data_IF_380621347146
#
_entry.id   IF_380621347146
#
_cell.length_a   1.000
_cell.length_b   1.000
_cell.length_c   1.000
_cell.angle_alpha   90.00
_cell.angle_beta   90.00
_cell.angle_gamma   90.00
#
_symmetry.space_group_name_H-M   'P 1'
#
loop_
_entity.id
_entity.type
_entity.pdbx_description
1 polymer ?
#
# COMPACT_ATOMS: atom_id res chain seq x y z
N UNK A 1 38.97 51.64 -52.91
CA UNK A 1 38.71 52.23 -51.55
C UNK A 1 37.76 51.90 -50.70
N UNK A 2 38.39 51.97 -48.82
CA UNK A 2 37.69 50.64 -47.73
C UNK A 2 36.73 50.28 -48.14
N UNK A 3 36.89 48.70 -47.32
CA UNK A 3 37.80 48.42 -46.39
C UNK A 3 37.31 48.77 -44.54
N UNK A 4 36.12 48.06 -44.58
CA UNK A 4 35.53 47.71 -43.04
C UNK A 4 34.48 47.30 -43.59
N UNK A 5 33.95 46.13 -42.59
CA UNK A 5 34.59 45.98 -41.54
C UNK A 5 34.12 44.64 -41.55
N UNK A 6 34.93 43.60 -41.34
CA UNK A 6 35.06 42.07 -41.13
C UNK A 6 35.36 41.66 -39.56
N UNK A 7 35.91 43.36 -38.98
CA UNK A 7 36.23 42.65 -37.81
C UNK A 7 35.62 43.07 -36.79
N UNK A 8 34.18 43.32 -36.94
CA UNK A 8 33.26 43.71 -35.47
C UNK A 8 32.34 41.98 -35.70
N UNK A 9 32.27 41.25 -36.17
CA UNK A 9 31.27 39.72 -36.66
C UNK A 9 32.75 38.75 -35.81
N UNK A 10 34.29 38.82 -35.81
CA UNK A 10 34.75 37.93 -35.19
C UNK A 10 34.83 38.02 -33.67
N UNK A 11 34.55 39.28 -33.29
CA UNK A 11 34.77 39.73 -31.70
C UNK A 11 33.41 39.24 -30.62
N UNK A 12 32.20 39.01 -31.52
CA UNK A 12 31.49 38.72 -30.81
C UNK A 12 30.80 37.37 -30.70
N UNK A 13 31.15 36.37 -31.57
CA UNK A 13 31.61 35.10 -31.36
C UNK A 13 32.59 34.21 -30.52
N UNK A 14 33.73 34.95 -30.29
CA UNK A 14 34.58 34.50 -29.53
C UNK A 14 33.85 34.35 -28.28
N UNK A 15 33.38 35.49 -27.76
CA UNK A 15 32.56 35.85 -26.02
C UNK A 15 31.39 34.71 -25.64
N UNK A 16 31.02 34.14 -26.62
CA UNK A 16 30.04 32.74 -26.25
C UNK A 16 30.96 31.70 -25.79
N UNK A 17 31.77 31.10 -26.26
CA UNK A 17 32.71 29.64 -26.38
C UNK A 17 33.22 29.90 -25.05
N UNK A 18 33.46 30.67 -24.40
CA UNK A 18 34.24 30.43 -22.58
C UNK A 18 33.02 30.21 -21.37
N UNK A 19 32.42 29.89 -21.63
CA UNK A 19 31.34 29.73 -20.33
C UNK A 19 30.47 28.08 -20.69
N UNK A 20 31.42 26.98 -21.49
CA UNK A 20 31.24 25.95 -21.45
C UNK A 20 32.02 25.35 -20.55
N UNK A 21 33.15 25.92 -19.63
CA UNK A 21 34.03 24.86 -18.57
C UNK A 21 33.45 25.03 -17.19
N UNK A 22 32.74 24.08 -17.19
CA UNK A 22 32.74 23.22 -15.78
C UNK A 22 31.52 23.38 -14.72
N UNK A 23 30.56 21.80 -15.81
CA UNK A 23 30.34 21.37 -14.09
C UNK A 23 29.94 20.02 -14.77
N UNK A 24 31.34 19.40 -14.84
CA UNK A 24 31.42 17.77 -14.94
C UNK A 24 31.35 17.80 -13.36
N UNK A 25 30.32 17.71 -12.74
CA UNK A 25 29.29 17.39 -11.56
C UNK A 25 29.09 15.98 -11.87
N UNK A 26 29.83 14.90 -11.88
CA UNK A 26 29.43 13.22 -11.77
C UNK A 26 28.27 13.19 -10.69
N UNK A 27 27.02 13.85 -10.52
CA UNK A 27 26.13 13.71 -9.87
C UNK A 27 26.52 12.08 -10.33
N UNK A 28 26.99 11.68 -8.69
CA UNK A 28 26.22 10.16 -8.82
C UNK A 28 25.17 9.87 -8.20
N UNK A 29 24.44 9.66 -9.21
CA UNK A 29 23.34 9.17 -8.79
C UNK A 29 22.77 8.35 -8.44
N UNK A 30 22.63 8.02 -7.48
CA UNK A 30 22.52 7.36 -6.12
C UNK A 30 21.47 5.98 -6.91
N UNK A 31 21.59 4.54 -7.05
CA UNK A 31 20.89 3.87 -7.84
C UNK A 31 19.26 4.35 -7.27
N UNK A 32 18.33 4.51 -8.35
CA UNK A 32 16.87 4.44 -7.89
C UNK A 32 16.87 3.79 -7.32
N UNK A 33 16.35 3.66 -5.57
CA UNK A 33 15.66 3.16 -5.40
C UNK A 33 15.05 2.19 -5.84
N UNK A 34 14.78 0.21 -5.84
CA UNK A 34 13.64 -0.58 -6.74
C UNK A 34 12.62 -0.31 -6.06
N UNK A 35 11.96 -0.06 -7.21
CA UNK A 35 10.19 0.13 -6.36
C UNK A 35 9.48 -1.26 -6.78
N UNK A 36 10.77 -2.34 -6.88
CA UNK A 36 10.31 -4.22 -6.48
C UNK A 36 10.36 -4.27 -5.88
N UNK A 37 10.02 -5.26 -4.37
CA UNK A 37 10.10 -6.07 -3.83
C UNK A 37 10.98 -7.36 -4.22
N UNK A 38 11.75 -7.69 -3.49
CA UNK A 38 12.38 -9.08 -3.91
C UNK A 38 11.64 -10.72 -3.07
N UNK A 39 11.04 -9.97 -2.09
CA UNK A 39 10.47 -10.97 -1.24
C UNK A 39 8.90 -11.39 -1.66
N UNK A 40 8.42 -12.69 -1.86
CA UNK A 40 7.45 -13.64 -2.24
C UNK A 40 6.35 -13.25 -1.22
N UNK A 41 5.03 -13.44 -1.54
CA UNK A 41 3.77 -13.24 -0.48
C UNK A 41 3.67 -14.16 0.49
N UNK A 42 4.01 -15.16 0.31
CA UNK A 42 3.70 -16.24 1.45
C UNK A 42 5.03 -15.83 2.02
N UNK A 43 6.53 -15.07 1.72
CA UNK A 43 6.88 -15.04 3.04
C UNK A 43 6.83 -14.08 4.01
N UNK A 44 5.85 -13.15 3.61
CA UNK A 44 5.39 -11.56 3.72
C UNK A 44 4.44 -12.24 5.51
N UNK A 45 3.67 -13.41 5.10
CA UNK A 45 2.44 -13.51 6.23
C UNK A 45 3.26 -13.51 7.68
N UNK A 46 2.18 -13.36 8.59
CA UNK A 46 2.64 -13.27 9.98
C UNK A 46 2.53 -14.39 10.32
N UNK A 47 4.02 -14.98 11.09
CA UNK A 47 4.35 -15.94 11.85
C UNK A 47 3.50 -16.28 13.31
N UNK A 48 2.91 -17.55 13.59
CA UNK A 48 2.48 -17.53 15.11
C UNK A 48 2.86 -16.73 16.01
N UNK A 49 4.52 -16.43 16.05
CA UNK A 49 5.10 -15.59 17.17
C UNK A 49 4.75 -14.14 16.95
N UNK A 50 4.35 -13.10 15.65
CA UNK A 50 4.07 -11.98 15.73
C UNK A 50 2.31 -11.91 15.87
N UNK A 51 1.71 -12.79 15.99
CA UNK A 51 0.63 -12.53 16.38
C UNK A 51 -0.33 -12.75 17.88
N UNK A 52 -1.44 -12.30 18.27
CA UNK A 52 -1.46 -12.25 19.61
C UNK A 52 -2.02 -13.89 20.20
N UNK A 53 -1.55 -13.65 21.30
CA UNK A 53 -1.55 -15.87 21.65
C UNK A 53 -2.78 -16.15 21.67
N UNK A 54 -3.91 -15.74 21.79
CA UNK A 54 -5.01 -16.29 21.65
C UNK A 54 -5.61 -16.47 20.20
N UNK A 55 -4.72 -16.04 19.37
CA UNK A 55 -4.79 -15.96 17.46
C UNK A 55 -4.46 -17.39 17.32
N UNK A 56 -5.57 -17.96 16.42
CA UNK A 56 -4.47 -19.42 15.67
C UNK A 56 -4.80 -19.17 14.27
N UNK A 57 -3.91 -19.59 13.17
CA UNK A 57 -3.88 -19.88 11.83
C UNK A 57 -5.28 -20.90 11.94
N UNK A 58 -5.91 -19.91 10.56
CA UNK A 58 -7.51 -21.28 10.36
C UNK A 58 -6.87 -21.50 8.88
N UNK A 59 -6.55 -20.60 8.35
CA UNK A 59 -6.44 -20.56 6.57
C UNK A 59 -5.05 -19.64 6.30
N UNK A 60 -4.41 -20.22 5.65
CA UNK A 60 -3.67 -19.20 3.85
C UNK A 60 -3.52 -20.29 3.17
N UNK A 61 -3.52 -19.39 2.28
CA UNK A 61 -3.29 -19.89 0.47
C UNK A 61 -2.43 -18.76 -0.35
N UNK A 62 -2.41 -19.44 -1.77
CA UNK A 62 -2.46 -18.28 -3.04
C UNK A 62 -3.67 -17.46 -2.95
N UNK A 63 -3.58 -16.26 -3.31
CA UNK A 63 -5.36 -15.61 -4.09
C UNK A 63 -5.03 -16.06 -5.77
N UNK A 64 -6.43 -16.47 -6.11
CA UNK A 64 -6.16 -16.96 -7.46
C UNK A 64 -6.72 -15.28 -8.35
N UNK A 65 -6.66 -15.60 -9.83
CA UNK A 65 -7.28 -14.54 -10.47
C UNK A 65 -8.87 -14.65 -10.38
N UNK A 66 -9.69 -15.50 -10.19
CA UNK A 66 -10.96 -15.91 -9.93
C UNK A 66 -11.54 -14.79 -8.53
N UNK A 67 -10.88 -14.58 -8.11
CA UNK A 67 -11.08 -14.11 -6.57
C UNK A 67 -10.58 -12.36 -6.56
N UNK A 68 -10.12 -12.22 -7.24
CA UNK A 68 -10.07 -10.59 -7.92
C UNK A 68 -10.66 -9.97 -8.67
N UNK A 69 -11.47 -8.72 -8.18
CA UNK A 69 -11.76 -7.92 -8.52
C UNK A 69 -11.50 -7.38 -10.07
N UNK A 70 -11.71 -7.08 -11.30
CA UNK A 70 -11.79 -6.65 -12.46
C UNK A 70 -10.72 -5.30 -12.63
N UNK A 71 -11.36 -5.05 -11.81
CA UNK A 71 -10.46 -2.95 -11.24
C UNK A 71 -9.07 -3.94 -11.39
N UNK A 72 -8.93 -4.49 -10.07
CA UNK A 72 -7.11 -5.32 -9.66
C UNK A 72 -6.60 -6.18 -10.73
N UNK A 73 -7.31 -7.02 -11.26
CA UNK A 73 -6.99 -7.41 -12.92
C UNK A 73 -6.44 -6.42 -14.22
N UNK A 74 -7.53 -5.17 -13.92
CA UNK A 74 -6.84 -3.99 -14.99
C UNK A 74 -5.73 -3.30 -14.59
N UNK A 75 -5.57 -3.11 -13.39
CA UNK A 75 -4.51 -2.10 -13.02
C UNK A 75 -3.47 -3.16 -12.11
N UNK A 76 -3.17 -4.31 -13.32
CA UNK A 76 -1.56 -4.94 -13.36
C UNK A 76 -1.75 -5.90 -11.50
N UNK A 77 -3.05 -6.35 -11.41
CA UNK A 77 -2.26 -7.15 -10.09
C UNK A 77 -1.96 -8.79 -11.23
N UNK A 78 -0.39 -9.24 -10.39
CA UNK A 78 0.09 -10.44 -10.66
C UNK A 78 -0.18 -11.94 -9.68
N UNK A 79 -0.22 -11.49 -8.42
CA UNK A 79 -0.60 -12.72 -7.03
C UNK A 79 -0.74 -11.97 -6.56
N UNK A 80 -1.10 -12.81 -5.33
CA UNK A 80 -1.47 -12.41 -3.55
C UNK A 80 -1.08 -14.00 -3.23
N UNK A 81 -1.21 -13.50 -1.74
CA UNK A 81 -1.59 -14.67 -0.98
C UNK A 81 -2.57 -14.22 0.61
N UNK A 82 -3.01 -14.97 1.06
CA UNK A 82 -3.80 -14.51 2.38
C UNK A 82 -3.52 -15.62 3.34
N UNK A 83 -3.92 -15.52 4.72
CA UNK A 83 -3.90 -15.79 5.85
C UNK A 83 -5.14 -15.47 6.83
N UNK A 84 -5.61 -16.60 7.93
CA UNK A 84 -6.84 -15.79 8.37
C UNK A 84 -6.41 -16.65 9.56
N UNK A 85 -6.77 -15.59 10.89
CA UNK A 85 -6.35 -15.83 12.39
C UNK A 85 -7.60 -15.72 13.08
N UNK A 86 -8.15 -17.11 13.62
CA UNK A 86 -8.75 -17.11 14.31
C UNK A 86 -8.58 -16.59 15.90
N UNK A 87 -9.83 -15.61 16.56
CA UNK A 87 -9.76 -15.22 18.00
C UNK A 87 -10.50 -16.45 18.66
N UNK A 88 -9.33 -17.20 19.76
CA UNK A 88 -10.13 -18.08 20.00
C UNK A 88 -9.90 -18.10 21.95
N UNK A 89 -10.32 -16.73 22.44
CA UNK A 89 -10.41 -15.91 23.44
C UNK A 89 -12.24 -16.84 23.36
N UNK A 90 -12.29 -17.03 25.05
CA UNK A 90 -14.00 -17.57 24.85
C UNK A 90 -14.55 -16.31 25.80
N UNK A 91 -14.04 -15.23 26.00
CA UNK A 91 -14.49 -14.05 26.09
C UNK A 91 -14.47 -12.59 24.70
N UNK A 92 -13.93 -13.25 23.60
CA UNK A 92 -14.13 -12.69 22.54
C UNK A 92 -15.25 -12.48 21.67
N UNK A 93 -15.75 -11.59 20.62
CA UNK A 93 -16.79 -11.80 19.61
C UNK A 93 -17.05 -13.07 19.54
N UNK A 94 -17.64 -14.30 19.41
CA UNK A 94 -17.88 -15.47 18.41
C UNK A 94 -17.22 -14.53 17.15
N UNK A 95 -16.43 -15.46 16.39
CA UNK A 95 -15.84 -15.66 14.90
C UNK A 95 -14.59 -14.02 14.78
N UNK A 96 -14.60 -13.58 15.78
CA UNK A 96 -13.56 -12.62 15.57
C UNK A 96 -12.06 -12.90 14.48
N UNK A 97 -12.15 -12.72 13.65
CA UNK A 97 -10.70 -13.13 12.91
C UNK A 97 -9.78 -11.63 12.63
N UNK A 98 -8.58 -11.92 12.31
CA UNK A 98 -7.77 -11.59 11.85
C UNK A 98 -7.78 -11.94 10.19
N UNK A 99 -7.84 -11.12 9.32
CA UNK A 99 -7.55 -11.56 8.21
C UNK A 99 -6.15 -10.50 7.52
N UNK A 100 -5.11 -11.45 6.71
CA UNK A 100 -4.18 -10.45 5.98
C UNK A 100 -4.28 -11.02 4.79
N UNK A 101 -4.57 -10.12 3.59
CA UNK A 101 -4.64 -9.50 2.41
C UNK A 101 -3.08 -9.61 1.61
N UNK A 102 -2.45 -9.99 0.82
CA UNK A 102 -1.19 -9.73 0.48
C UNK A 102 -1.49 -9.60 -1.12
N UNK A 103 -1.05 -8.92 -1.87
CA UNK A 103 -1.32 -8.58 -3.23
C UNK A 103 0.14 -7.96 -4.26
N UNK A 104 0.51 -8.78 -5.06
CA UNK A 104 1.60 -7.84 -5.77
C UNK A 104 1.02 -7.29 -7.19
N UNK A 105 1.23 -5.78 -7.41
CA UNK A 105 0.97 -5.55 -8.48
C UNK A 105 2.31 -4.88 -9.82
N UNK A 106 1.30 -4.40 -10.55
CA UNK A 106 2.86 -3.31 -11.51
C UNK A 106 2.93 -2.10 -10.60
N UNK A 107 4.39 -1.76 -10.82
CA UNK A 107 4.86 -0.96 -10.26
C UNK A 107 4.25 1.04 -10.36
N UNK A 108 4.07 0.54 -11.71
CA UNK A 108 3.17 1.56 -11.96
C UNK A 108 1.94 2.08 -11.47
N UNK A 109 0.97 0.90 -11.22
CA UNK A 109 -0.04 1.16 -10.84
C UNK A 109 -0.22 0.86 -9.02
N UNK A 110 0.27 0.59 -8.71
CA UNK A 110 0.72 0.38 -7.18
C UNK A 110 0.30 1.68 -6.49
N UNK A 111 0.48 2.18 -6.79
CA UNK A 111 -0.83 3.91 -5.98
C UNK A 111 -2.02 3.97 -6.09
N UNK A 112 -2.18 3.68 -7.04
CA UNK A 112 -3.72 3.44 -7.06
C UNK A 112 -4.69 2.82 -5.73
N UNK A 113 -3.95 1.42 -5.44
CA UNK A 113 -5.20 0.50 -4.49
C UNK A 113 -5.29 0.80 -3.66
N UNK A 114 -4.84 1.77 -2.81
CA UNK A 114 -5.42 2.31 -0.98
C UNK A 114 -6.01 3.10 -1.78
N UNK A 115 -6.37 4.31 -2.42
CA UNK A 115 -7.46 5.05 -2.79
C UNK A 115 -8.53 4.55 -3.10
N UNK A 116 -8.35 3.57 -4.58
CA UNK A 116 -9.70 2.62 -4.54
C UNK A 116 -10.10 1.84 -3.46
N UNK A 117 -9.62 1.35 -2.44
CA UNK A 117 -9.71 0.60 -1.32
C UNK A 117 -10.54 1.45 -0.72
N UNK A 118 -10.16 2.38 -0.47
CA UNK A 118 -11.18 3.91 0.67
C UNK A 118 -12.15 4.09 -0.05
N UNK A 119 -12.28 3.83 -1.07
CA UNK A 119 -13.20 4.22 -2.06
C UNK A 119 -15.07 3.23 -2.15
N UNK A 120 -13.76 1.88 -2.46
CA UNK A 120 -14.90 0.49 -2.13
C UNK A 120 -16.01 0.34 -0.97
N UNK A 121 -15.18 0.32 0.37
CA UNK A 121 -15.35 0.62 1.42
C UNK A 121 -16.32 1.51 1.48
N UNK A 122 -16.25 3.14 0.84
CA UNK A 122 -17.54 3.96 1.34
C UNK A 122 -18.59 3.80 0.35
N UNK A 123 -18.27 3.28 -0.75
CA UNK A 123 -19.48 2.79 -2.04
C UNK A 123 -19.97 1.74 -1.42
N UNK A 124 -19.75 0.61 -0.68
CA UNK A 124 -20.10 -0.55 -0.01
C UNK A 124 -21.89 -0.18 0.15
N UNK A 125 -21.97 0.70 0.77
CA UNK A 125 -23.21 1.34 1.07
C UNK A 125 -24.57 1.09 -0.43
N UNK A 126 -23.87 1.66 -1.27
CA UNK A 126 -24.57 1.50 -2.94
C UNK A 126 -25.06 0.77 -3.26
N UNK A 127 -24.08 -0.86 -3.27
CA UNK A 127 -24.43 -2.01 -3.79
C UNK A 127 -25.07 -2.43 -3.11
N UNK A 128 -24.69 -2.98 -1.56
CA UNK A 128 -25.62 -3.88 -0.92
C UNK A 128 -26.91 -2.91 -0.36
N UNK A 129 -27.40 -1.48 -0.63
CA UNK A 129 -28.46 -0.78 -0.06
C UNK A 129 -28.97 -0.92 1.04
N UNK A 130 -27.23 -1.10 1.71
CA UNK A 130 -27.48 -1.21 3.23
C UNK A 130 -27.40 0.12 4.42
N UNK A 131 -28.29 1.06 4.20
CA UNK A 131 -28.65 2.39 4.77
C UNK A 131 -27.86 1.98 5.93
N UNK A 132 -27.95 0.93 6.63
CA UNK A 132 -27.01 0.57 8.07
C UNK A 132 -25.70 0.80 8.19
N UNK A 133 -24.61 0.94 7.19
CA UNK A 133 -23.10 0.82 7.43
C UNK A 133 -23.01 2.54 7.55
N UNK A 134 -21.56 2.72 8.23
CA UNK A 134 -21.36 4.24 8.50
C UNK A 134 -19.60 3.93 8.47
N UNK A 135 -19.02 4.67 7.51
CA UNK A 135 -17.82 4.85 7.43
C UNK A 135 -16.90 5.68 8.24
N UNK A 136 -16.33 5.39 8.59
CA UNK A 136 -15.00 6.50 9.53
C UNK A 136 -13.48 6.31 8.98
N UNK A 137 -12.35 7.44 8.27
CA UNK A 137 -10.79 7.26 8.13
C UNK A 137 -10.78 7.16 9.51
N UNK A 138 -9.59 6.53 9.69
CA UNK A 138 -8.78 6.15 11.31
C UNK A 138 -7.47 7.20 11.36
N UNK A 139 -7.13 7.66 12.45
CA UNK A 139 -5.41 7.92 12.18
C UNK A 139 -4.59 6.45 11.88
N UNK A 140 -3.73 6.80 11.04
CA UNK A 140 -2.45 5.50 11.10
C UNK A 140 -1.52 6.18 11.37
N UNK A 141 -0.04 5.53 11.80
CA UNK A 141 1.06 6.20 11.16
C UNK A 141 1.58 5.89 9.83
N UNK A 142 2.43 6.69 9.55
CA UNK A 142 2.91 6.44 7.83
C UNK A 142 3.60 4.69 7.98
N UNK A 143 2.79 4.30 6.98
CA UNK A 143 3.27 2.77 7.16
C UNK A 143 3.29 2.73 5.49
N UNK A 144 4.80 2.14 5.13
CA UNK A 144 4.91 2.33 3.32
C UNK A 144 5.42 3.33 2.91
N UNK A 145 4.90 3.66 1.69
CA UNK A 145 4.63 4.18 1.06
C UNK A 145 3.18 5.04 0.87
N UNK A 146 2.21 4.59 1.08
CA UNK A 146 0.75 4.72 1.42
C UNK A 146 0.26 3.97 1.94
N UNK A 147 -0.86 4.26 2.56
CA UNK A 147 -1.22 4.19 3.60
C UNK A 147 -2.99 4.44 4.33
N UNK A 148 -3.63 3.69 4.40
CA UNK A 148 -5.26 4.18 5.05
C UNK A 148 -5.48 3.33 5.76
N UNK A 149 -6.22 3.42 6.99
CA UNK A 149 -7.27 2.88 7.60
C UNK A 149 -9.24 3.71 8.11
N UNK A 150 -9.45 2.44 7.55
CA UNK A 150 -10.95 2.32 8.02
C UNK A 150 -11.69 1.80 9.18
N UNK A 151 -12.63 2.50 9.89
CA UNK A 151 -13.78 1.67 10.92
C UNK A 151 -15.09 1.91 10.13
N UNK A 152 -15.50 0.43 9.45
CA UNK A 152 -16.78 0.45 9.56
C UNK A 152 -17.89 -0.21 11.10
N UNK A 153 -19.00 0.86 11.11
CA UNK A 153 -19.93 0.66 12.21
C UNK A 153 -21.06 0.14 11.21
N UNK A 154 -21.91 -1.57 11.74
CA UNK A 154 -23.00 -1.21 11.57
C UNK A 154 -24.39 -0.31 12.22
N UNK A 155 -25.29 -0.03 12.16
CA UNK A 155 -25.60 1.05 13.05
C UNK A 155 -26.88 0.39 13.71
N UNK A 156 -26.92 -1.06 12.98
CA UNK A 156 -28.39 -1.58 13.34
C UNK A 156 -28.26 -2.53 15.01
N UNK A 157 -26.89 -3.08 14.64
CA UNK A 157 -26.17 -3.67 15.95
C UNK A 157 -25.38 -3.15 16.37
N UNK A 158 -24.50 -1.90 16.36
CA UNK A 158 -23.41 -1.42 16.85
C UNK A 158 -21.94 -2.11 16.72
N UNK A 159 -22.36 -3.39 15.29
CA UNK A 159 -20.68 -4.17 15.25
C UNK A 159 -20.04 -3.48 14.27
N UNK A 160 -18.76 -3.53 14.39
CA UNK A 160 -17.42 -2.35 14.09
C UNK A 160 -16.46 -4.03 13.39
N UNK A 161 -15.86 -3.35 12.14
CA UNK A 161 -15.01 -3.70 10.77
C UNK A 161 -14.00 -2.84 11.12
N UNK A 162 -12.84 -2.87 10.73
CA UNK A 162 -11.44 -2.51 10.79
C UNK A 162 -10.83 -2.83 9.76
N UNK A 163 -9.87 -1.76 8.92
CA UNK A 163 -9.32 -2.06 7.89
C UNK A 163 -8.25 -1.12 8.14
N UNK A 164 -6.79 -1.21 7.90
CA UNK A 164 -5.67 -1.10 7.58
C UNK A 164 -4.73 -1.95 6.44
N UNK A 165 -4.99 -0.36 5.37
CA UNK A 165 -4.19 -0.76 3.95
C UNK A 165 -2.65 0.13 3.69
N UNK A 166 -2.14 -1.00 3.20
CA UNK A 166 -0.76 -0.03 2.67
C UNK A 166 -0.01 -0.61 1.37
N UNK A 167 1.06 0.11 0.85
CA UNK A 167 1.27 -0.07 -0.26
C UNK A 167 2.96 -0.15 0.25
N UNK A 168 3.87 -1.07 -0.01
CA UNK A 168 5.55 -1.07 -0.18
C UNK A 168 6.09 -1.08 -1.10
N UNK A 169 6.70 -0.49 -1.70
CA UNK A 169 6.98 -1.05 -3.28
C UNK A 169 5.61 -1.66 -4.37
N UNK A 170 5.85 -2.59 -4.78
CA UNK A 170 4.91 -3.25 -5.61
C UNK A 170 4.18 -4.30 -4.73
N UNK A 171 4.20 -4.31 -3.52
CA UNK A 171 2.86 -5.19 -2.53
C UNK A 171 2.18 -3.98 -1.99
N UNK A 172 0.75 -4.56 -1.89
CA UNK A 172 -0.26 -4.07 -1.51
C UNK A 172 -0.75 -5.01 -0.05
N UNK A 173 -0.81 -4.54 1.48
CA UNK A 173 -1.26 -5.46 2.23
C UNK A 173 -2.65 -4.88 2.78
N UNK A 174 -3.48 -5.85 3.29
CA UNK A 174 -4.47 -4.73 4.00
C UNK A 174 -4.77 -6.01 4.36
N UNK A 175 -4.92 -5.58 5.98
CA UNK A 175 -5.59 -6.52 7.18
C UNK A 175 -7.01 -6.31 7.80
N UNK A 176 -7.82 -7.02 7.77
CA UNK A 176 -9.17 -6.76 8.30
C UNK A 176 -9.40 -7.65 9.83
N UNK A 177 -10.33 -7.03 10.67
CA UNK A 177 -10.80 -7.39 11.77
C UNK A 177 -12.28 -7.09 11.79
N UNK A 178 -12.90 -7.79 12.47
CA UNK A 178 -14.19 -7.49 13.34
C UNK A 178 -14.43 -7.40 14.71
N UNK A 179 -14.38 -6.50 15.27
CA UNK A 179 -14.59 -6.28 17.06
C UNK A 179 -14.35 -4.97 17.14
N UNK A 180 -13.11 -4.75 18.45
CA UNK A 180 -12.92 -3.49 19.51
C UNK A 180 -12.18 -2.55 18.64
N UNK A 181 -12.07 -1.56 19.28
CA UNK A 181 -11.28 -0.36 19.57
C UNK A 181 -9.75 -1.08 19.64
N UNK A 182 -9.76 -1.91 20.21
CA UNK A 182 -8.22 -2.42 20.81
C UNK A 182 -7.81 -3.69 20.04
N UNK A 183 -8.73 -4.35 19.19
CA UNK A 183 -8.29 -5.27 17.99
C UNK A 183 -7.90 -4.13 16.99
N UNK A 184 -8.52 -2.97 16.63
CA UNK A 184 -8.06 -2.04 15.73
C UNK A 184 -6.51 -2.05 16.15
N UNK A 185 -6.27 -1.67 17.46
CA UNK A 185 -4.88 -0.85 17.94
C UNK A 185 -3.98 -2.74 17.31
N UNK A 186 -4.75 -3.81 17.72
CA UNK A 186 -3.62 -4.47 16.91
C UNK A 186 -3.25 -4.86 15.89
N UNK A 187 -4.33 -4.93 14.69
CA UNK A 187 -4.29 -4.84 13.16
C UNK A 187 -3.23 -3.82 12.56
N UNK A 188 -2.88 -2.55 13.64
CA UNK A 188 -2.63 -1.50 13.36
C UNK A 188 -0.96 -1.92 13.73
N UNK A 189 -0.48 -2.77 14.32
CA UNK A 189 1.20 -2.97 15.17
C UNK A 189 0.96 -4.29 14.13
N UNK A 190 0.26 -4.90 13.91
CA UNK A 190 0.44 -6.13 12.70
C UNK A 190 0.80 -5.93 11.45
N UNK A 191 0.14 -4.73 11.16
CA UNK A 191 0.69 -4.21 9.47
C UNK A 191 1.54 -3.30 9.85
N UNK A 192 2.44 -3.02 10.58
CA UNK A 192 3.71 -1.81 11.12
C UNK A 192 5.13 -3.66 10.97
N UNK A 193 4.35 -4.87 11.63
CA UNK A 193 5.08 -5.90 11.84
C UNK A 193 5.43 -6.56 9.82
N UNK A 194 4.29 -6.39 9.18
CA UNK A 194 4.26 -7.06 7.90
C UNK A 194 5.12 -6.07 7.25
N UNK A 195 4.79 -4.64 7.24
CA UNK A 195 5.68 -4.06 6.35
C UNK A 195 6.90 -3.68 6.55
N UNK A 196 7.50 -4.29 7.77
CA UNK A 196 8.87 -4.29 8.10
C UNK A 196 9.41 -5.59 7.16
N UNK A 197 8.87 -6.44 6.95
CA UNK A 197 9.10 -7.49 5.60
C UNK A 197 9.42 -7.42 4.38
N UNK A 198 9.15 -6.20 3.37
CA UNK A 198 8.85 -5.98 2.40
C UNK A 198 10.16 -4.92 1.97
N UNK A 199 11.08 -5.74 1.23
CA UNK A 199 12.16 -5.45 1.05
C UNK A 199 12.69 -4.61 -0.15
#
# INVERSE_FOLDING_TARGET
MKKQSLSFMIFLMTCFVIISLGIAGCTSQAPAASKTSTIEPSEIILQPSEIPVNFTLLEKGERNVSDMSEWSLDHGWKKGYYAVFLNNDPNAIPGTVIEQYISVYTAENITLIVPDTVSGWKNWTVEENDANLSFEELSLPAIGDSSAAMKVTNTSDMSQMYSVSFTKKDVYQQFMTNGTATDYETVKQLAGIAAAKIK
#
